data_IF_261250397590
#
_entry.id   IF_261250397590
#
_cell.length_a   1.000
_cell.length_b   1.000
_cell.length_c   1.000
_cell.angle_alpha   90.00
_cell.angle_beta   90.00
_cell.angle_gamma   90.00
#
_symmetry.space_group_name_H-M   'P 1'
#
loop_
_entity.id
_entity.type
_entity.pdbx_description
1 polymer ?
#
# COMPACT_ATOMS: atom_id res chain seq x y z
N UNK A 1 2.84 16.88 1.49
CA UNK A 1 3.61 17.11 2.82
C UNK A 1 2.12 17.71 3.80
N UNK A 2 1.67 18.76 3.31
CA UNK A 2 0.73 19.18 4.44
C UNK A 2 -0.79 18.69 4.45
N UNK A 3 -1.06 18.02 3.83
CA UNK A 3 -2.56 17.25 3.68
C UNK A 3 -2.29 15.59 4.62
N UNK A 4 -0.87 15.52 4.20
CA UNK A 4 -0.62 13.54 5.28
C UNK A 4 -0.40 14.44 6.42
N UNK A 5 -0.06 15.67 6.47
CA UNK A 5 -0.13 15.95 8.18
C UNK A 5 -1.06 16.30 9.17
N UNK A 6 -2.03 16.75 8.29
CA UNK A 6 -3.47 17.20 8.70
C UNK A 6 -4.25 15.40 8.70
N UNK A 7 -4.21 14.67 7.49
CA UNK A 7 -4.52 13.61 7.78
C UNK A 7 -4.53 12.57 9.06
N UNK A 8 -3.17 12.77 9.24
CA UNK A 8 -2.31 11.94 10.85
C UNK A 8 -3.21 13.15 11.97
N UNK A 9 -3.47 14.19 12.15
CA UNK A 9 -3.59 14.93 12.99
C UNK A 9 -5.42 15.05 13.06
N UNK A 10 -6.14 13.93 12.51
CA UNK A 10 -7.59 13.75 12.15
C UNK A 10 -8.06 15.21 11.72
N UNK A 11 -7.45 14.86 10.54
CA UNK A 11 -7.84 16.84 9.75
C UNK A 11 -8.55 18.04 11.03
N UNK A 12 -7.95 17.83 11.68
CA UNK A 12 -7.77 18.83 12.95
C UNK A 12 -6.30 19.87 13.48
N UNK A 13 -5.61 19.27 13.38
CA UNK A 13 -3.92 20.14 13.44
C UNK A 13 -3.06 19.35 12.28
N UNK A 14 -2.09 19.82 11.70
CA UNK A 14 -0.96 19.65 11.55
C UNK A 14 0.57 20.10 12.90
N UNK A 15 1.32 19.33 12.64
CA UNK A 15 2.99 19.34 13.54
C UNK A 15 4.18 19.53 12.65
N UNK A 16 4.60 20.59 12.50
CA UNK A 16 5.76 20.81 11.72
C UNK A 16 6.86 20.82 12.63
N UNK A 17 7.95 19.85 12.26
CA UNK A 17 8.89 19.75 12.95
C UNK A 17 10.20 20.55 12.19
N UNK A 18 11.01 21.39 12.84
CA UNK A 18 11.99 21.94 12.28
C UNK A 18 13.39 22.25 13.54
N UNK A 19 14.53 22.45 11.99
CA UNK A 19 15.87 22.83 13.70
C UNK A 19 15.43 24.23 13.75
N UNK A 20 16.82 24.60 14.92
CA UNK A 20 16.65 25.82 15.32
C UNK A 20 17.62 26.68 14.34
N UNK A 21 18.61 25.78 13.94
CA UNK A 21 19.41 26.98 13.13
C UNK A 21 19.28 27.42 11.94
N UNK A 22 17.65 26.98 11.36
CA UNK A 22 17.28 27.03 9.92
C UNK A 22 15.94 27.56 9.89
N UNK A 23 14.80 27.78 11.13
CA UNK A 23 13.62 28.35 11.03
C UNK A 23 13.61 29.60 11.09
N UNK A 24 14.61 30.12 11.11
CA UNK A 24 14.90 31.75 11.06
C UNK A 24 15.17 32.77 9.94
N UNK A 25 16.13 32.11 9.49
CA UNK A 25 16.61 32.90 8.21
C UNK A 25 16.19 32.75 6.80
N UNK A 26 15.43 31.93 6.66
CA UNK A 26 14.64 31.90 5.42
C UNK A 26 13.73 32.48 4.96
N UNK A 27 13.02 33.50 5.56
CA UNK A 27 11.77 34.22 5.05
C UNK A 27 12.03 34.94 3.44
N UNK A 28 13.56 35.36 3.16
CA UNK A 28 13.93 36.20 2.12
C UNK A 28 14.80 36.25 1.26
N UNK A 29 14.99 34.74 1.41
CA UNK A 29 16.38 34.37 0.21
C UNK A 29 16.00 33.53 -1.44
N UNK A 30 16.62 34.22 -2.25
CA UNK A 30 16.52 33.57 -3.48
C UNK A 30 16.87 31.58 -3.68
N UNK A 31 16.02 31.11 -4.32
CA UNK A 31 16.39 29.80 -3.52
C UNK A 31 17.28 28.33 -3.87
N UNK A 32 18.29 29.21 -4.95
CA UNK A 32 20.03 28.71 -4.48
C UNK A 32 20.26 29.42 -3.13
N UNK A 33 20.40 30.06 -2.95
CA UNK A 33 21.29 30.54 -1.66
C UNK A 33 20.75 30.09 -0.69
N UNK A 34 19.57 29.61 -0.61
CA UNK A 34 18.70 28.81 0.21
C UNK A 34 19.27 27.27 0.68
N UNK A 35 19.22 26.90 -0.35
CA UNK A 35 19.60 25.36 -0.41
C UNK A 35 21.28 25.57 0.14
N UNK A 36 22.17 25.92 -0.33
CA UNK A 36 23.68 26.59 0.36
C UNK A 36 23.68 26.30 1.96
N UNK A 37 22.78 27.73 2.47
CA UNK A 37 22.78 28.50 3.48
C UNK A 37 22.41 26.84 4.45
N UNK A 38 21.31 26.26 4.45
CA UNK A 38 20.94 25.19 5.10
C UNK A 38 21.74 24.03 4.48
N UNK A 39 22.60 23.64 3.65
CA UNK A 39 23.70 22.52 3.61
C UNK A 39 24.88 23.22 4.60
N UNK A 40 25.06 24.86 4.48
CA UNK A 40 26.02 25.09 5.77
C UNK A 40 25.91 24.96 7.23
N UNK A 41 24.49 24.81 7.02
CA UNK A 41 23.97 25.07 8.91
C UNK A 41 23.69 23.58 9.44
N UNK A 42 23.85 22.82 8.12
CA UNK A 42 23.90 21.41 8.79
C UNK A 42 25.19 20.40 8.84
N UNK A 43 26.20 20.92 8.31
CA UNK A 43 27.60 20.62 7.98
C UNK A 43 27.76 20.47 9.12
N UNK A 44 28.00 20.82 9.96
CA UNK A 44 28.52 21.39 11.36
C UNK A 44 27.73 20.89 12.28
N UNK A 45 26.19 19.85 12.13
CA UNK A 45 25.41 19.75 12.67
C UNK A 45 25.60 18.40 13.08
N UNK A 46 25.87 17.56 14.40
CA UNK A 46 26.13 16.32 14.81
C UNK A 46 24.98 15.93 15.61
N UNK A 47 24.45 14.51 15.64
CA UNK A 47 23.07 14.21 16.41
C UNK A 47 23.31 12.49 16.76
N UNK A 48 24.26 13.06 18.11
CA UNK A 48 24.70 11.48 18.30
C UNK A 48 23.87 10.68 19.38
N UNK A 49 22.85 11.39 20.04
CA UNK A 49 22.02 11.21 20.99
C UNK A 49 20.36 11.89 20.87
N UNK A 50 19.62 11.18 21.40
CA UNK A 50 17.88 12.13 21.62
C UNK A 50 18.09 13.74 22.18
N UNK A 51 19.12 13.27 23.17
CA UNK A 51 19.24 14.46 24.16
C UNK A 51 19.78 16.19 22.95
N UNK A 52 20.55 15.60 22.04
CA UNK A 52 21.33 16.83 20.75
C UNK A 52 19.96 16.58 20.15
N UNK A 53 19.24 16.01 19.63
CA UNK A 53 17.91 16.45 19.05
C UNK A 53 17.09 17.38 19.69
N UNK A 54 16.71 16.90 20.78
CA UNK A 54 15.97 17.47 21.68
C UNK A 54 16.47 18.75 22.14
N UNK A 55 17.47 19.42 21.67
CA UNK A 55 18.31 20.94 21.81
C UNK A 55 17.94 21.56 20.26
N UNK A 56 18.02 21.03 19.59
CA UNK A 56 17.98 21.66 18.58
C UNK A 56 16.52 21.85 17.08
N UNK A 57 15.73 20.54 17.92
CA UNK A 57 13.96 20.56 17.28
C UNK A 57 13.32 21.81 17.85
N UNK A 58 12.58 22.06 17.01
CA UNK A 58 11.51 23.21 17.29
C UNK A 58 10.29 22.76 16.61
N UNK A 59 9.75 23.21 17.09
CA UNK A 59 8.14 22.16 16.76
C UNK A 59 6.75 23.57 16.78
N UNK A 60 6.02 23.54 15.74
CA UNK A 60 5.07 24.53 15.37
C UNK A 60 3.88 23.79 15.43
N UNK A 61 2.74 24.22 15.83
CA UNK A 61 1.75 23.27 15.98
C UNK A 61 0.46 24.38 14.91
N UNK A 62 -0.12 23.85 13.89
CA UNK A 62 -1.23 24.71 13.28
C UNK A 62 -2.40 24.20 13.28
N UNK A 63 -3.65 25.12 12.97
CA UNK A 63 -5.48 24.43 13.14
C UNK A 63 -5.74 24.62 12.06
N UNK A 64 -4.95 24.96 10.66
CA UNK A 64 -5.70 25.70 9.50
C UNK A 64 -4.79 25.28 8.52
N UNK A 65 -4.90 24.55 7.38
CA UNK A 65 -4.56 24.12 6.24
C UNK A 65 -3.69 25.80 5.34
N UNK A 66 -4.28 26.52 5.12
CA UNK A 66 -3.49 27.66 4.40
C UNK A 66 -2.44 28.08 5.72
N UNK A 67 -2.36 28.40 6.92
CA UNK A 67 -1.39 28.66 7.88
C UNK A 67 -0.02 27.87 7.40
N UNK A 68 -0.59 26.39 7.64
CA UNK A 68 0.28 25.25 7.31
C UNK A 68 1.11 25.33 6.42
N UNK A 69 0.48 25.36 5.16
CA UNK A 69 0.83 25.31 3.71
C UNK A 69 2.26 26.39 3.49
N UNK A 70 1.55 27.83 4.19
CA UNK A 70 2.38 29.04 4.10
C UNK A 70 3.69 29.05 4.53
N UNK A 71 3.55 27.68 6.04
CA UNK A 71 4.97 27.64 6.75
C UNK A 71 6.03 26.71 5.79
N UNK A 72 4.55 25.75 5.86
CA UNK A 72 5.66 24.31 4.81
C UNK A 72 6.30 24.93 3.47
N UNK A 73 5.82 25.45 2.65
CA UNK A 73 6.30 26.24 1.02
C UNK A 73 7.26 27.11 1.91
N UNK A 74 7.71 27.89 3.05
CA UNK A 74 8.35 28.70 3.56
C UNK A 74 9.53 27.76 3.65
N UNK A 75 9.11 26.62 4.14
CA UNK A 75 10.41 25.68 4.71
C UNK A 75 10.62 24.53 4.30
N UNK A 76 10.74 24.62 2.45
CA UNK A 76 10.50 23.12 1.57
C UNK A 76 11.86 22.91 1.50
N UNK A 77 12.58 23.68 1.46
CA UNK A 77 14.34 23.34 1.25
C UNK A 77 14.93 22.84 2.63
N UNK A 78 14.37 22.93 3.86
CA UNK A 78 14.52 21.79 4.94
C UNK A 78 14.35 20.81 4.86
N UNK A 79 12.77 20.58 4.57
CA UNK A 79 12.55 18.86 4.26
C UNK A 79 13.55 18.54 2.67
N UNK A 80 14.29 18.91 2.34
CA UNK A 80 14.66 18.74 0.89
C UNK A 80 16.54 18.14 1.61
N UNK A 81 16.67 18.97 2.45
CA UNK A 81 18.18 18.65 3.08
C UNK A 81 18.49 17.07 4.11
N UNK A 82 18.94 16.72 4.07
CA UNK A 82 19.56 15.50 4.66
C UNK A 82 18.47 15.03 5.94
N UNK A 83 18.14 15.93 6.68
CA UNK A 83 17.62 15.60 7.84
C UNK A 83 16.10 15.37 7.30
N UNK A 84 15.97 15.62 5.70
CA UNK A 84 14.21 16.26 5.77
C UNK A 84 13.32 15.09 5.84
N UNK A 85 13.76 13.40 5.67
CA UNK A 85 12.66 12.62 5.79
C UNK A 85 12.51 12.48 7.61
N UNK A 86 13.67 12.82 8.52
CA UNK A 86 13.71 12.49 10.13
C UNK A 86 12.41 13.67 10.51
N UNK A 87 12.61 14.62 10.41
CA UNK A 87 11.72 15.88 10.54
C UNK A 87 10.21 15.59 9.90
N UNK A 88 10.39 15.27 8.64
CA UNK A 88 8.70 14.96 8.33
C UNK A 88 7.97 13.50 8.89
N UNK A 89 8.86 12.87 9.24
CA UNK A 89 8.52 11.68 10.20
C UNK A 89 8.02 12.17 11.33
N UNK A 90 9.12 12.91 12.48
CA UNK A 90 8.49 13.76 13.48
C UNK A 90 7.07 14.46 13.62
N UNK A 91 7.43 15.33 12.44
CA UNK A 91 6.28 15.59 12.15
C UNK A 91 4.94 15.12 12.07
N UNK A 92 4.58 14.14 11.50
CA UNK A 92 3.79 12.79 11.15
C UNK A 92 3.63 12.49 12.55
N UNK A 93 4.46 12.23 13.08
CA UNK A 93 3.80 11.22 14.45
C UNK A 93 3.77 12.35 15.48
N UNK A 94 4.11 13.67 15.60
CA UNK A 94 3.69 14.46 16.69
C UNK A 94 2.10 15.24 16.11
N UNK A 95 1.67 15.06 14.90
CA UNK A 95 0.60 15.48 14.17
C UNK A 95 -0.55 14.61 14.95
N UNK A 96 -0.35 13.40 14.74
CA UNK A 96 -0.96 12.27 15.30
C UNK A 96 -0.79 12.05 16.73
N UNK A 97 -0.17 12.42 17.16
CA UNK A 97 0.23 12.73 18.94
C UNK A 97 0.71 10.89 19.62
N UNK A 98 1.77 10.95 20.44
CA UNK A 98 2.47 9.66 20.97
C UNK A 98 1.51 9.11 21.41
N UNK A 99 0.55 9.28 22.04
CA UNK A 99 0.20 8.38 22.73
C UNK A 99 -1.36 7.70 21.88
N UNK A 100 -1.88 8.44 20.96
CA UNK A 100 -2.68 8.02 20.09
C UNK A 100 -1.79 6.79 18.78
N UNK A 101 -0.52 7.60 18.54
CA UNK A 101 0.11 6.52 18.10
C UNK A 101 0.56 5.19 18.45
N UNK A 102 1.29 5.26 19.91
CA UNK A 102 0.95 3.72 20.00
C UNK A 102 -0.49 2.84 20.41
N UNK A 103 -1.88 3.81 20.97
CA UNK A 103 -2.84 3.02 20.80
C UNK A 103 -3.05 2.49 19.32
N UNK A 104 -2.77 2.91 18.44
CA UNK A 104 -3.00 2.54 17.13
C UNK A 104 -1.75 0.78 16.59
N UNK A 105 -1.27 0.93 17.44
CA UNK A 105 -0.18 -0.31 16.86
C UNK A 105 -0.96 -1.72 17.72
N UNK A 106 -0.29 -2.75 17.19
CA UNK A 106 -1.05 -4.32 17.83
C UNK A 106 0.09 -4.65 19.32
N UNK A 107 1.98 -4.03 18.89
CA UNK A 107 2.47 -3.87 19.93
C UNK A 107 3.26 -2.91 19.92
N UNK A 108 2.90 -2.19 20.84
CA UNK A 108 3.88 -0.76 21.79
C UNK A 108 5.23 -1.03 21.44
N UNK A 109 5.33 -2.50 22.06
CA UNK A 109 6.99 -2.55 22.93
C UNK A 109 7.93 -2.44 21.36
N UNK A 110 7.66 -2.44 19.88
CA UNK A 110 8.88 -2.82 18.90
C UNK A 110 9.53 -1.88 18.50
N UNK A 111 9.88 -1.52 17.70
CA UNK A 111 10.69 0.23 17.30
C UNK A 111 9.96 0.39 15.86
N UNK A 112 9.90 1.76 16.08
CA UNK A 112 8.92 2.10 14.61
C UNK A 112 9.97 2.61 13.34
N UNK A 113 11.31 2.32 13.52
CA UNK A 113 12.24 2.31 12.92
C UNK A 113 13.65 1.41 12.96
N UNK A 114 13.70 0.37 12.19
CA UNK A 114 14.26 -0.92 12.52
C UNK A 114 15.90 -0.47 12.51
N UNK A 115 16.76 -0.83 13.40
CA UNK A 115 17.84 -0.80 13.24
C UNK A 115 18.48 -2.33 12.28
N UNK A 116 19.98 -2.20 12.08
CA UNK A 116 20.74 -0.80 11.57
C UNK A 116 20.52 -0.11 10.63
N UNK A 117 19.80 -0.64 9.93
CA UNK A 117 19.58 0.00 8.52
C UNK A 117 18.55 1.04 8.22
N UNK A 118 18.16 1.46 9.46
CA UNK A 118 17.01 2.56 9.25
C UNK A 118 15.62 2.28 8.53
N UNK A 119 15.29 0.98 8.71
CA UNK A 119 13.84 0.40 7.72
C UNK A 119 12.74 1.26 8.69
N UNK A 120 11.63 1.59 8.08
CA UNK A 120 10.46 1.78 8.42
C UNK A 120 9.41 0.77 8.74
N UNK A 121 9.08 0.69 9.87
CA UNK A 121 7.71 -0.05 9.82
C UNK A 121 6.42 -0.10 9.21
N UNK A 122 5.70 -0.93 9.32
CA UNK A 122 4.80 -0.53 8.40
C UNK A 122 3.76 0.33 9.41
N UNK A 123 3.96 0.44 10.12
CA UNK A 123 3.25 1.46 10.93
C UNK A 123 3.70 3.18 10.64
N UNK A 124 4.94 2.83 10.38
CA UNK A 124 5.13 4.71 9.71
C UNK A 124 4.53 4.81 8.42
N UNK A 125 4.59 3.48 7.50
CA UNK A 125 4.45 3.17 6.01
C UNK A 125 2.40 3.93 5.84
N UNK A 126 1.43 3.39 7.35
CA UNK A 126 0.53 3.30 7.06
C UNK A 126 -0.14 5.00 7.98
N UNK A 127 0.89 5.54 8.90
CA UNK A 127 0.76 6.67 9.90
C UNK A 127 0.65 7.88 7.69
N UNK A 128 1.56 7.56 6.67
CA UNK A 128 1.81 8.47 6.30
C UNK A 128 1.19 8.31 5.24
N UNK A 129 0.12 7.04 4.95
CA UNK A 129 -0.94 6.79 3.84
C UNK A 129 -2.21 7.15 4.45
N UNK A 130 -2.41 6.71 5.40
CA UNK A 130 -3.99 6.59 6.16
C UNK A 130 -3.64 7.59 7.26
N UNK A 131 -2.79 8.35 8.42
CA UNK A 131 -3.12 9.07 9.25
C UNK A 131 -2.96 8.10 10.35
N UNK A 132 -2.85 7.05 10.44
CA UNK A 132 -3.17 6.28 11.51
C UNK A 132 -1.39 4.86 11.53
N UNK A 133 -1.14 4.82 12.67
CA UNK A 133 -0.03 3.83 12.86
C UNK A 133 -0.62 2.52 13.24
N UNK A 134 -1.41 1.91 11.96
CA UNK A 134 -2.01 0.61 12.42
C UNK A 134 -1.02 -0.23 11.52
N UNK A 135 -0.41 -1.72 12.49
CA UNK A 135 0.47 -2.43 11.73
C UNK A 135 0.34 -3.33 10.83
N UNK A 136 -0.93 -3.18 10.08
CA UNK A 136 -1.86 -4.14 9.10
C UNK A 136 -1.79 -3.47 7.91
N UNK A 137 -2.02 -4.38 6.74
CA UNK A 137 -2.33 -3.84 5.59
C UNK A 137 -3.99 -3.93 4.78
N UNK A 138 -4.41 -5.17 5.73
CA UNK A 138 -5.52 -5.49 5.61
C UNK A 138 -7.06 -3.99 6.10
N UNK A 139 -8.27 -4.44 4.93
CA UNK A 139 -8.74 -3.58 5.91
C UNK A 139 -9.85 -3.31 7.28
N UNK A 140 -9.96 -2.99 8.14
CA UNK A 140 -10.80 -2.82 9.39
C UNK A 140 -9.85 -3.55 10.14
N UNK A 141 -10.86 -4.57 10.95
CA UNK A 141 -10.12 -5.69 12.15
C UNK A 141 -10.66 -7.23 11.61
N UNK A 142 -9.46 -7.50 12.28
CA UNK A 142 -8.74 -9.23 12.24
C UNK A 142 -9.29 -9.88 13.73
N UNK A 143 -10.58 -10.10 13.21
CA UNK A 143 -10.81 -11.30 14.63
C UNK A 143 -9.87 -12.42 14.93
N UNK A 144 -9.14 -12.43 15.71
CA UNK A 144 -8.12 -13.64 16.28
C UNK A 144 -9.19 -14.99 17.26
N UNK A 145 -10.15 -14.47 18.14
CA UNK A 145 -11.06 -14.87 18.61
C UNK A 145 -10.43 -14.34 20.48
N UNK A 146 -11.12 -15.28 21.28
CA UNK A 146 -10.75 -14.32 22.46
C UNK A 146 -10.53 -13.56 22.88
N UNK A 147 -11.32 -12.45 22.29
CA UNK A 147 -11.00 -10.93 22.51
C UNK A 147 -10.22 -10.63 21.59
N UNK A 148 -9.05 -11.35 21.03
CA UNK A 148 -8.03 -10.84 20.41
C UNK A 148 -8.32 -10.36 19.15
N UNK A 149 -7.68 -8.60 18.36
CA UNK A 149 -7.92 -8.56 17.46
C UNK A 149 -6.49 -7.59 16.77
N UNK A 150 -6.58 -7.97 15.45
CA UNK A 150 -5.68 -6.98 14.76
C UNK A 150 -6.30 -6.19 14.14
N UNK A 151 -5.56 -4.99 13.81
CA UNK A 151 -5.57 -3.58 13.56
C UNK A 151 -5.06 -3.29 11.93
N UNK A 152 -5.75 -3.06 10.75
CA UNK A 152 -5.55 -2.64 9.43
C UNK A 152 -6.33 -1.00 9.51
N UNK A 153 -6.01 -1.15 8.07
CA UNK A 153 -6.54 0.20 7.32
C UNK A 153 -7.78 0.18 7.37
N UNK A 154 -8.79 1.46 8.32
CA UNK A 154 -10.15 1.61 8.29
C UNK A 154 -10.83 2.35 7.60
N UNK A 155 -9.71 3.28 6.71
CA UNK A 155 -10.02 4.52 5.50
C UNK A 155 -9.75 3.98 4.32
N UNK A 156 -10.53 4.49 3.20
CA UNK A 156 -9.91 4.45 1.61
C UNK A 156 -8.37 6.15 1.92
N UNK A 157 -7.66 5.53 1.09
CA UNK A 157 -6.38 6.73 1.65
C UNK A 157 -6.35 7.16 -0.16
N UNK A 158 -5.42 8.55 0.15
CA UNK A 158 -5.49 9.35 -1.33
C UNK A 158 -4.17 8.60 -2.08
N UNK A 159 -3.09 7.93 -1.77
CA UNK A 159 -2.23 7.13 -2.19
C UNK A 159 -2.27 5.60 -1.86
N UNK A 160 -2.16 4.77 -2.48
CA UNK A 160 -2.43 3.68 -2.32
C UNK A 160 -0.70 2.84 -2.04
N UNK A 161 -1.13 1.51 -1.61
CA UNK A 161 0.18 0.37 -0.92
C UNK A 161 -0.45 -0.86 -1.77
N UNK A 162 0.99 -1.21 -2.29
CA UNK A 162 1.09 -2.59 -2.68
C UNK A 162 2.25 -3.20 -2.12
N UNK A 163 2.24 -4.75 -2.19
CA UNK A 163 3.88 -5.28 -1.76
C UNK A 163 3.98 -6.10 -2.32
N UNK A 164 4.93 -6.53 -2.74
CA UNK A 164 5.43 -7.88 -3.22
C UNK A 164 5.27 -9.21 -2.42
N UNK A 165 4.91 -8.53 -1.12
CA UNK A 165 4.41 -10.12 -0.11
C UNK A 165 3.25 -10.50 -0.14
N UNK A 166 2.25 -9.95 -1.01
CA UNK A 166 1.04 -10.30 -1.23
C UNK A 166 1.22 -11.28 -2.76
N UNK A 167 1.80 -10.99 -3.65
CA UNK A 167 1.85 -11.48 -4.88
C UNK A 167 2.90 -13.01 -4.43
N UNK A 168 3.61 -13.06 -3.09
CA UNK A 168 4.23 -14.41 -2.34
C UNK A 168 3.27 -14.89 -1.66
N UNK A 169 1.97 -14.85 -1.42
CA UNK A 169 0.97 -15.22 -1.15
C UNK A 169 1.40 -14.93 0.60
N UNK A 170 1.53 -14.00 1.47
CA UNK A 170 2.66 -14.07 2.96
C UNK A 170 1.29 -12.90 3.57
N UNK A 171 0.53 -12.62 2.87
CA UNK A 171 -0.19 -11.33 3.02
C UNK A 171 -1.30 -10.76 2.48
N UNK A 172 -2.25 -10.15 3.14
CA UNK A 172 -3.24 -9.91 2.15
C UNK A 172 -3.50 -8.06 2.20
N UNK A 173 -2.91 -7.26 1.20
CA UNK A 173 -3.46 -6.27 1.00
C UNK A 173 -4.95 -5.87 1.05
N UNK A 174 -5.33 -4.98 1.66
CA UNK A 174 -6.87 -4.37 1.59
C UNK A 174 -7.43 -3.68 0.45
N UNK A 175 -8.43 -3.74 -0.02
CA UNK A 175 -9.36 -2.53 -0.51
C UNK A 175 -8.73 -0.75 -0.37
N UNK A 176 -8.99 -0.65 1.07
CA UNK A 176 -8.67 0.65 1.60
C UNK A 176 -7.47 1.34 0.67
N UNK A 177 -6.12 -0.24 0.66
CA UNK A 177 -4.82 0.37 0.01
C UNK A 177 -4.74 -0.04 -1.29
N UNK A 178 -5.41 -0.71 -1.71
CA UNK A 178 -5.68 -1.05 -3.46
C UNK A 178 -6.27 -0.32 -4.43
N UNK A 179 -7.16 0.34 -3.84
CA UNK A 179 -8.00 0.87 -4.65
C UNK A 179 -8.01 2.48 -3.88
N UNK A 180 -6.57 3.28 -4.47
CA UNK A 180 -6.60 5.05 -3.85
C UNK A 180 -7.06 5.82 -4.76
N UNK A 181 -7.82 6.64 -4.27
CA UNK A 181 -8.26 8.19 -4.77
C UNK A 181 -7.29 8.19 -5.97
N UNK A 182 -6.31 8.48 -5.52
CA UNK A 182 -5.34 8.32 -7.40
C UNK A 182 -4.91 7.15 -7.54
N UNK A 183 -4.50 6.86 -8.79
CA UNK A 183 -3.68 5.67 -9.26
C UNK A 183 -2.39 5.97 -8.88
N UNK A 184 -2.08 6.08 -7.84
CA UNK A 184 -0.81 6.11 -7.31
C UNK A 184 -0.41 5.40 -6.24
N UNK A 185 0.65 4.36 -6.50
CA UNK A 185 0.94 3.06 -5.53
C UNK A 185 2.37 3.15 -4.76
N UNK A 186 3.00 3.70 -3.66
CA UNK A 186 4.05 2.80 -2.89
C UNK A 186 3.52 1.69 -3.03
N UNK A 187 5.16 1.26 -4.14
CA UNK A 187 5.24 -0.52 -3.78
C UNK A 187 5.98 -0.77 -2.79
N UNK A 188 6.21 -1.99 -2.02
CA UNK A 188 7.13 -2.12 -1.13
C UNK A 188 7.52 -3.49 -1.77
N UNK A 189 8.73 -3.78 -1.65
CA UNK A 189 9.84 -4.95 -1.67
C UNK A 189 10.39 -4.72 -0.24
N UNK A 190 11.44 -6.47 -0.26
CA UNK A 190 11.95 -7.06 1.44
C UNK A 190 12.89 -6.04 1.73
N UNK A 191 13.03 -4.51 1.00
CA UNK A 191 14.14 -3.75 1.39
C UNK A 191 14.30 -2.18 0.54
N UNK A 192 13.07 -2.18 -0.21
CA UNK A 192 13.08 -0.67 -1.43
C UNK A 192 11.73 -0.69 -1.37
N UNK A 193 11.45 0.60 -1.53
CA UNK A 193 9.91 1.16 -1.54
C UNK A 193 10.27 1.88 -3.05
N UNK A 194 8.98 1.34 -4.37
CA UNK A 194 9.09 2.13 -5.50
C UNK A 194 7.97 2.70 -5.74
N UNK A 195 7.48 3.77 -6.64
CA UNK A 195 6.05 4.16 -7.25
C UNK A 195 6.26 3.67 -8.08
N UNK A 196 4.45 3.07 -8.03
CA UNK A 196 3.72 2.74 -9.36
C UNK A 196 2.25 3.87 -9.54
N UNK A 197 2.13 3.94 -11.06
CA UNK A 197 1.07 4.88 -10.97
C UNK A 197 0.35 5.02 -12.20
N UNK A 198 -0.52 5.36 -12.47
CA UNK A 198 -1.36 5.11 -14.07
C UNK A 198 -1.74 6.47 -14.20
N UNK A 199 -2.14 7.17 -15.66
CA UNK A 199 -2.75 8.49 -16.09
C UNK A 199 -4.26 8.58 -15.75
N UNK A 200 -5.05 6.91 -15.30
CA UNK A 200 -6.39 7.04 -15.90
C UNK A 200 -6.89 6.43 -14.30
N UNK A 201 -7.72 7.17 -13.50
CA UNK A 201 -8.75 6.48 -12.29
C UNK A 201 -9.04 5.12 -12.74
N UNK A 202 -9.82 5.13 -14.15
CA UNK A 202 -10.72 4.10 -14.39
C UNK A 202 -9.72 2.93 -14.58
N UNK A 203 -8.19 2.73 -14.80
CA UNK A 203 -7.11 1.49 -14.21
C UNK A 203 -7.94 0.93 -13.03
N UNK A 204 -8.81 1.36 -12.29
CA UNK A 204 -9.44 0.46 -11.02
C UNK A 204 -10.76 0.27 -10.72
N UNK A 205 -11.52 0.75 -11.68
CA UNK A 205 -12.49 0.51 -12.23
C UNK A 205 -13.25 -1.22 -12.13
N UNK A 206 -13.82 -2.12 -11.20
CA UNK A 206 -13.58 -2.85 -11.76
C UNK A 206 -14.86 -3.13 -12.84
N UNK A 207 -14.72 -4.35 -13.53
CA UNK A 207 -15.53 -4.70 -14.89
C UNK A 207 -17.05 -6.01 -13.99
N UNK A 208 -17.81 -6.09 -14.80
CA UNK A 208 -18.67 -6.66 -14.39
C UNK A 208 -18.50 -8.05 -14.08
N UNK A 209 -17.93 -8.92 -14.38
CA UNK A 209 -17.32 -9.87 -14.53
C UNK A 209 -15.91 -9.88 -12.70
N UNK A 210 -15.40 -8.89 -12.52
CA UNK A 210 -14.62 -8.78 -11.36
C UNK A 210 -15.61 -8.78 -10.53
N UNK A 211 -16.83 -7.58 -10.34
CA UNK A 211 -18.03 -7.40 -9.27
C UNK A 211 -19.02 -8.51 -9.50
N UNK A 212 -19.35 -9.70 -10.30
CA UNK A 212 -19.88 -10.72 -10.45
C UNK A 212 -18.85 -11.85 -9.30
N UNK A 213 -17.95 -11.90 -9.78
CA UNK A 213 -16.84 -12.54 -8.99
C UNK A 213 -16.75 -12.47 -7.28
N UNK A 214 -16.59 -11.33 -7.40
CA UNK A 214 -16.61 -11.15 -5.95
C UNK A 214 -17.72 -11.16 -5.46
N UNK A 215 -19.67 -10.20 -5.69
CA UNK A 215 -20.47 -11.21 -5.31
C UNK A 215 -20.69 -12.51 -4.73
N UNK A 216 -20.50 -13.16 -5.89
CA UNK A 216 -20.41 -14.98 -6.17
C UNK A 216 -19.21 -15.19 -4.43
N UNK A 217 -18.42 -14.96 -4.83
CA UNK A 217 -17.02 -15.58 -3.80
C UNK A 217 -17.51 -14.99 -2.63
N UNK A 218 -18.17 -14.14 -2.09
CA UNK A 218 -18.78 -13.20 -0.79
C UNK A 218 -19.67 -14.36 -0.25
N UNK A 219 -20.93 -14.62 -1.21
CA UNK A 219 -21.63 -15.98 -0.71
C UNK A 219 -21.27 -16.88 -0.64
N UNK A 220 -20.43 -17.76 -1.15
CA UNK A 220 -20.05 -18.78 -0.92
C UNK A 220 -18.52 -18.51 0.26
N UNK A 221 -18.08 -17.68 0.70
CA UNK A 221 -17.30 -17.62 1.63
C UNK A 221 -18.15 -17.68 3.37
N UNK A 222 -19.37 -16.76 2.94
CA UNK A 222 -20.20 -16.44 4.14
C UNK A 222 -20.79 -18.24 4.30
N UNK A 223 -20.83 -19.38 3.65
CA UNK A 223 -21.43 -20.82 3.74
C UNK A 223 -19.56 -21.35 4.08
N UNK A 224 -18.68 -20.85 4.33
CA UNK A 224 -17.96 -21.49 4.24
C UNK A 224 -17.24 -21.47 5.83
N UNK A 225 -17.63 -22.65 6.41
CA UNK A 225 -17.49 -23.63 7.90
C UNK A 225 -16.24 -23.74 8.42
N UNK A 226 -15.11 -23.93 6.90
CA UNK A 226 -13.75 -24.14 7.72
C UNK A 226 -12.82 -23.21 7.79
N UNK A 227 -12.91 -22.06 7.44
CA UNK A 227 -12.26 -21.23 8.03
C UNK A 227 -11.66 -20.75 6.67
N UNK A 228 -11.81 -20.72 5.84
CA UNK A 228 -11.40 -20.33 4.34
C UNK A 228 -10.46 -21.66 3.50
N UNK A 229 -11.26 -23.03 3.81
CA UNK A 229 -10.73 -23.77 3.14
C UNK A 229 -11.07 -23.80 1.60
N UNK A 230 -12.24 -23.17 1.11
CA UNK A 230 -12.54 -23.01 0.09
C UNK A 230 -13.38 -24.42 -0.64
N UNK A 231 -14.07 -24.88 0.26
CA UNK A 231 -15.16 -25.64 -0.09
C UNK A 231 -16.48 -25.73 0.82
N UNK A 232 -18.01 -25.77 0.50
CA UNK A 232 -18.91 -25.51 1.37
C UNK A 232 -19.59 -26.99 1.38
N UNK A 233 -20.60 -26.41 1.94
CA UNK A 233 -21.37 -27.90 1.78
C UNK A 233 -22.46 -27.93 0.86
N UNK A 234 -23.56 -28.86 0.43
CA UNK A 234 -24.43 -28.86 -0.75
C UNK A 234 -25.51 -28.12 0.21
N UNK A 235 -26.02 -28.02 1.60
CA UNK A 235 -26.95 -27.17 2.32
C UNK A 235 -26.56 -25.32 1.69
N UNK A 236 -25.41 -25.65 1.71
CA UNK A 236 -24.54 -23.96 1.84
C UNK A 236 -24.64 -23.26 0.40
N UNK A 237 -24.48 -24.25 -0.60
CA UNK A 237 -23.87 -24.30 -1.75
C UNK A 237 -25.67 -23.80 -2.28
N UNK A 238 -26.69 -24.65 -1.99
CA UNK A 238 -28.19 -23.96 -2.09
C UNK A 238 -28.58 -22.48 -1.78
N UNK A 239 -27.93 -21.87 -0.88
CA UNK A 239 -27.90 -20.87 0.04
C UNK A 239 -27.23 -19.48 -1.31
N UNK A 240 -26.25 -20.36 -1.57
CA UNK A 240 -25.00 -19.23 -2.78
C UNK A 240 -25.95 -19.07 -3.64
N UNK A 241 -26.44 -20.42 -4.49
CA UNK A 241 -27.58 -19.71 -5.57
C UNK A 241 -28.69 -19.51 -5.77
N UNK A 242 -29.09 -18.92 -4.48
CA UNK A 242 -30.47 -18.66 -4.34
C UNK A 242 -30.06 -17.21 -4.20
N UNK A 243 -28.90 -16.79 -3.58
CA UNK A 243 -28.44 -15.36 -2.57
C UNK A 243 -27.68 -14.59 -4.07
N UNK A 244 -27.46 -15.23 -5.05
CA UNK A 244 -26.41 -14.90 -6.32
C UNK A 244 -27.35 -14.94 -7.74
N UNK A 245 -29.07 -15.35 -7.26
CA UNK A 245 -29.30 -15.71 -8.52
C UNK A 245 -29.15 -16.62 -9.67
N UNK A 246 -28.34 -17.82 -9.10
CA UNK A 246 -27.96 -18.01 -10.40
C UNK A 246 -28.64 -19.63 -10.21
N UNK A 247 -29.31 -19.86 -11.81
CA UNK A 247 -30.10 -21.07 -12.31
C UNK A 247 -29.39 -22.02 -13.11
N UNK A 248 -28.32 -23.29 -11.87
CA UNK A 248 -28.03 -24.27 -12.90
C UNK A 248 -28.93 -25.21 -13.10
N UNK A 249 -28.76 -25.63 -14.62
CA UNK A 249 -29.09 -26.98 -15.05
C UNK A 249 -29.16 -28.20 -14.34
N UNK A 250 -29.86 -29.42 -14.25
CA UNK A 250 -29.61 -30.26 -13.29
C UNK A 250 -28.59 -30.99 -13.39
N UNK A 251 -27.77 -31.26 -14.40
CA UNK A 251 -26.81 -31.84 -15.44
C UNK A 251 -25.61 -31.44 -14.03
N UNK A 252 -25.65 -30.39 -14.31
CA UNK A 252 -24.30 -29.11 -13.77
C UNK A 252 -24.41 -29.17 -11.94
N UNK A 253 -26.03 -29.27 -11.17
CA UNK A 253 -26.21 -28.72 -10.07
C UNK A 253 -25.51 -30.52 -9.54
N UNK A 254 -26.60 -31.74 -10.09
CA UNK A 254 -26.05 -32.92 -9.65
C UNK A 254 -24.57 -33.61 -9.70
N UNK A 255 -23.78 -33.02 -10.77
CA UNK A 255 -22.08 -32.90 -10.61
C UNK A 255 -21.47 -32.35 -9.43
N UNK A 256 -21.64 -31.30 -9.24
CA UNK A 256 -21.21 -30.32 -8.36
C UNK A 256 -21.69 -30.88 -6.89
N UNK A 257 -22.89 -31.29 -6.99
CA UNK A 257 -22.80 -31.75 -5.42
C UNK A 257 -22.72 -33.99 -5.16
N UNK A 258 -22.36 -34.17 -6.42
CA UNK A 258 -21.69 -36.01 -6.31
C UNK A 258 -20.85 -36.09 -4.91
N UNK A 259 -20.02 -35.35 -4.78
CA UNK A 259 -19.08 -35.51 -3.81
C UNK A 259 -19.56 -35.00 -2.16
N UNK A 260 -20.55 -34.60 -2.66
CA UNK A 260 -20.92 -34.04 -0.78
C UNK A 260 -20.72 -32.71 -0.32
N UNK A 261 -19.27 -31.92 -1.00
CA UNK A 261 -19.00 -30.62 -0.87
C UNK A 261 -19.20 -29.99 -2.34
N UNK A 262 -18.88 -28.67 -2.00
CA UNK A 262 -18.51 -27.96 -3.33
C UNK A 262 -17.68 -27.13 -3.33
N UNK A 263 -16.32 -27.27 -4.01
CA UNK A 263 -15.03 -26.49 -4.18
C UNK A 263 -15.59 -25.78 -4.82
N UNK A 264 -14.75 -24.27 -4.29
CA UNK A 264 -14.74 -22.58 -5.04
C UNK A 264 -14.18 -22.96 -6.42
N UNK A 265 -13.27 -23.74 -7.04
CA UNK A 265 -12.71 -23.79 -8.54
C UNK A 265 -13.58 -24.33 -9.33
N UNK A 266 -14.25 -25.52 -8.56
CA UNK A 266 -15.04 -26.43 -9.75
C UNK A 266 -16.22 -25.20 -10.09
N UNK A 267 -17.04 -25.13 -8.99
CA UNK A 267 -18.32 -24.00 -9.45
C UNK A 267 -17.72 -22.87 -9.99
N UNK A 268 -16.41 -22.33 -9.96
CA UNK A 268 -16.46 -21.19 -10.75
C UNK A 268 -16.28 -21.64 -11.57
N UNK A 269 -15.74 -22.30 -12.30
CA UNK A 269 -15.59 -22.89 -13.59
C UNK A 269 -17.32 -22.77 -14.24
N UNK A 270 -17.92 -23.71 -13.41
CA UNK A 270 -19.40 -24.07 -14.10
C UNK A 270 -20.13 -22.30 -14.21
N UNK A 271 -19.84 -21.37 -13.23
CA UNK A 271 -19.95 -20.20 -13.66
C UNK A 271 -19.53 -19.46 -14.88
N UNK A 272 -18.43 -19.90 -14.98
CA UNK A 272 -17.97 -19.31 -16.40
C UNK A 272 -18.41 -19.99 -17.81
N UNK A 273 -18.53 -20.97 -17.68
CA UNK A 273 -19.57 -21.70 -18.68
C UNK A 273 -20.91 -21.51 -18.52
N UNK A 274 -21.82 -21.09 -17.78
CA UNK A 274 -23.30 -20.37 -17.78
C UNK A 274 -23.56 -19.53 -18.31
N UNK A 275 -24.83 -19.69 -19.28
CA UNK A 275 -24.79 -18.29 -19.83
C UNK A 275 -25.62 -17.29 -18.46
N UNK A 276 -25.70 -15.91 -19.39
CA UNK A 276 -25.88 -14.52 -18.48
C UNK A 276 -27.44 -14.38 -17.98
N UNK A 277 -28.33 -15.38 -18.91
CA UNK A 277 -29.61 -15.35 -18.54
C UNK A 277 -29.97 -15.94 -17.31
N UNK A 278 -29.10 -16.98 -17.17
CA UNK A 278 -29.07 -17.80 -15.87
C UNK A 278 -27.77 -17.57 -14.54
N UNK A 279 -27.55 -16.47 -14.86
CA UNK A 279 -26.60 -15.80 -14.02
C UNK A 279 -25.58 -16.41 -13.70
N UNK A 280 -24.74 -16.65 -14.92
CA UNK A 280 -23.66 -17.06 -15.34
C UNK A 280 -22.93 -16.38 -15.97
N UNK A 281 -21.45 -16.30 -16.17
CA UNK A 281 -20.77 -15.10 -17.07
C UNK A 281 -20.02 -16.17 -18.18
N UNK A 282 -20.62 -16.49 -18.76
CA UNK A 282 -20.14 -16.62 -20.33
C UNK A 282 -19.80 -16.07 -21.48
N UNK A 283 -19.31 -15.82 -21.38
CA UNK A 283 -18.63 -14.60 -22.60
C UNK A 283 -18.03 -15.37 -23.72
N UNK A 284 -18.93 -15.21 -24.79
CA UNK A 284 -18.98 -15.72 -26.31
C UNK A 284 -18.08 -14.99 -27.06
N UNK A 285 -17.77 -14.00 -26.80
CA UNK A 285 -17.10 -12.82 -27.13
C UNK A 285 -15.25 -13.41 -26.94
N UNK A 286 -15.15 -14.02 -25.98
CA UNK A 286 -13.58 -14.76 -25.39
C UNK A 286 -12.56 -13.78 -24.70
N UNK A 287 -13.14 -12.58 -24.76
CA UNK A 287 -12.85 -11.02 -23.85
C UNK A 287 -11.94 -11.35 -22.76
N UNK A 288 -13.46 -11.47 -21.93
CA UNK A 288 -13.50 -12.40 -20.35
C UNK A 288 -13.01 -10.66 -19.41
N UNK A 289 -13.67 -9.81 -20.18
CA UNK A 289 -13.39 -8.36 -19.35
C UNK A 289 -12.06 -8.00 -19.75
N UNK A 290 -11.21 -8.09 -20.59
CA UNK A 290 -10.11 -7.83 -20.72
C UNK A 290 -9.98 -6.13 -20.90
N UNK A 291 -8.82 -6.08 -19.54
CA UNK A 291 -8.58 -4.34 -19.70
C UNK A 291 -7.09 -4.11 -20.03
N UNK A 292 -6.83 -3.49 -20.91
CA UNK A 292 -5.16 -3.56 -21.13
C UNK A 292 -5.17 -1.37 -20.89
N UNK A 293 -4.43 -2.14 -19.76
CA UNK A 293 -4.09 -0.27 -19.45
C UNK A 293 -2.55 -0.13 -19.58
N UNK A 294 -1.97 1.27 -19.45
CA UNK A 294 -0.40 1.40 -19.17
C UNK A 294 -0.54 2.09 -17.91
N UNK A 295 0.71 1.25 -16.97
CA UNK A 295 1.65 2.22 -15.75
C UNK A 295 3.02 2.56 -15.85
N UNK A 296 3.11 3.24 -15.14
CA UNK A 296 4.82 4.12 -15.42
C UNK A 296 5.03 3.37 -13.62
N UNK A 297 6.37 2.94 -13.52
CA UNK A 297 7.13 2.21 -12.61
C UNK A 297 8.69 3.38 -12.11
N UNK A 298 8.82 4.21 -11.69
CA UNK A 298 9.60 4.82 -10.55
C UNK A 298 10.37 4.15 -9.57
N UNK A 299 11.99 3.75 -10.05
CA UNK A 299 12.32 2.76 -8.69
C UNK A 299 13.10 3.16 -7.57
N UNK A 300 12.90 4.81 -7.92
CA UNK A 300 12.90 5.35 -6.64
C UNK A 300 14.61 5.49 -6.25
N UNK A 301 15.53 5.02 -7.06
CA UNK A 301 16.56 4.98 -6.81
C UNK A 301 17.54 6.38 -6.95
N UNK A 302 18.01 7.17 -5.62
CA UNK A 302 18.73 7.98 -6.47
C UNK A 302 19.88 7.93 -6.74
N UNK A 303 20.45 8.63 -7.73
CA UNK A 303 21.82 9.20 -8.67
C UNK A 303 22.85 8.74 -7.83
N UNK A 304 23.48 6.98 -7.95
CA UNK A 304 24.96 6.75 -7.21
C UNK A 304 25.96 7.80 -7.39
N UNK A 305 26.09 8.93 -6.68
CA UNK A 305 27.18 10.12 -6.81
C UNK A 305 28.31 9.34 -6.91
N UNK A 306 29.27 9.88 -8.20
CA UNK A 306 30.54 9.49 -8.65
C UNK A 306 31.76 9.99 -7.76
N UNK A 307 31.18 10.38 -6.45
CA UNK A 307 32.73 10.75 -6.17
C UNK A 307 33.00 9.86 -4.46
N UNK A 308 32.40 8.69 -3.61
CA UNK A 308 32.75 8.15 -3.02
C UNK A 308 34.01 7.01 -3.62
N UNK A 309 35.13 7.54 -3.43
CA UNK A 309 35.93 6.51 -3.58
C UNK A 309 36.29 5.19 -3.12
N UNK A 310 35.92 3.87 -3.87
CA UNK A 310 36.21 2.75 -3.49
C UNK A 310 36.98 2.04 -4.96
N UNK A 311 37.92 2.17 -5.32
CA UNK A 311 39.05 1.59 -6.11
C UNK A 311 38.27 -0.16 -5.74
N UNK A 312 37.26 -0.73 -6.46
CA UNK A 312 37.44 -2.31 -6.73
C UNK A 312 37.81 -2.49 -7.76
N UNK A 313 38.90 -2.97 -8.02
CA UNK A 313 39.70 -3.88 -8.98
C UNK A 313 38.23 -4.56 -9.91
N UNK A 314 38.52 -4.48 -10.97
CA UNK A 314 37.85 -5.41 -11.83
C UNK A 314 36.77 -5.76 -12.27
N UNK A 315 35.83 -5.21 -11.72
CA UNK A 315 34.17 -5.80 -12.20
C UNK A 315 33.25 -4.27 -11.92
N UNK A 316 32.64 -4.42 -13.40
CA UNK A 316 31.48 -3.15 -13.32
C UNK A 316 30.37 -3.34 -12.84
N UNK A 317 30.41 -2.53 -11.68
CA UNK A 317 29.43 -2.07 -10.64
C UNK A 317 28.30 -1.50 -11.30
N UNK A 318 27.36 -2.39 -11.58
CA UNK A 318 26.14 -1.40 -12.11
C UNK A 318 25.81 -0.32 -12.11
N UNK A 319 25.44 0.72 -12.80
CA UNK A 319 25.90 2.26 -12.26
C UNK A 319 23.81 2.13 -12.08
N UNK A 320 23.38 2.13 -10.99
CA UNK A 320 21.96 2.73 -10.37
C UNK A 320 21.37 3.45 -10.51
N UNK A 321 20.71 4.14 -11.20
CA UNK A 321 19.94 5.52 -11.72
C UNK A 321 18.54 5.22 -11.58
N UNK A 322 18.00 7.03 -11.33
CA UNK A 322 16.80 6.71 -11.41
C UNK A 322 16.25 6.64 -12.82
N UNK A 323 14.71 5.58 -12.73
CA UNK A 323 14.28 4.91 -13.71
C UNK A 323 12.86 4.82 -14.02
N UNK A 324 12.00 5.42 -14.88
CA UNK A 324 10.69 5.69 -14.96
C UNK A 324 10.46 4.73 -16.29
N UNK A 325 9.80 3.78 -15.94
CA UNK A 325 9.16 2.33 -17.19
C UNK A 325 8.13 2.15 -16.94
N UNK A 326 7.57 2.69 -18.57
CA UNK A 326 6.34 2.49 -18.81
C UNK A 326 6.20 0.95 -19.20
N UNK A 327 4.79 0.55 -18.53
CA UNK A 327 4.25 -1.13 -18.46
C UNK A 327 3.39 -1.30 -19.06
N UNK A 328 2.88 -2.23 -20.18
CA UNK A 328 1.79 -2.33 -20.37
C UNK A 328 0.95 -3.46 -20.28
N UNK A 329 -0.28 -3.52 -18.86
CA UNK A 329 -0.88 -4.51 -18.40
C UNK A 329 -2.06 -4.89 -18.77
N UNK A 330 -2.73 -6.20 -18.93
CA UNK A 330 -3.56 -6.96 -19.16
C UNK A 330 -4.35 -7.84 -18.36
N UNK A 331 -5.50 -7.68 -17.83
CA UNK A 331 -6.14 -8.04 -16.89
C UNK A 331 -7.50 -8.51 -17.68
N UNK A 332 -7.89 -9.71 -17.09
CA UNK A 332 -6.78 -11.10 -16.72
C UNK A 332 -5.44 -11.11 -16.73
N UNK A 333 -4.42 -11.41 -16.40
CA UNK A 333 -3.06 -11.60 -16.95
C UNK A 333 -3.14 -12.62 -18.05
N UNK A 334 -2.44 -12.35 -19.14
CA UNK A 334 -2.10 -13.74 -20.31
C UNK A 334 -1.20 -14.91 -19.58
N UNK A 335 -0.67 -15.13 -18.39
CA UNK A 335 -0.64 -15.97 -17.47
C UNK A 335 -1.79 -16.10 -16.73
N UNK A 336 -2.46 -17.11 -16.74
CA UNK A 336 -3.48 -18.13 -16.33
C UNK A 336 -2.49 -19.40 -14.87
N UNK A 337 -3.45 -19.78 -13.75
CA UNK A 337 -2.90 -20.15 -12.99
C UNK A 337 -2.03 -21.41 -13.04
N UNK A 338 -2.57 -22.08 -14.43
CA UNK A 338 -2.43 -23.41 -14.92
C UNK A 338 -1.15 -23.79 -15.55
N UNK A 339 -0.19 -22.68 -16.02
CA UNK A 339 1.21 -22.90 -16.43
C UNK A 339 2.46 -23.33 -15.43
N UNK A 340 2.36 -23.04 -14.17
CA UNK A 340 3.40 -23.33 -13.60
C UNK A 340 3.66 -24.56 -12.38
N UNK A 341 2.37 -25.66 -12.82
CA UNK A 341 2.54 -26.82 -11.87
C UNK A 341 3.05 -27.63 -13.13
N UNK A 342 2.95 -27.60 -14.23
CA UNK A 342 3.61 -28.13 -15.15
C UNK A 342 4.69 -28.61 -15.70
N UNK A 343 5.72 -27.55 -15.64
CA UNK A 343 7.10 -27.32 -16.18
C UNK A 343 7.69 -26.72 -14.89
N UNK A 344 8.19 -28.19 -13.97
CA UNK A 344 9.35 -28.58 -13.48
C UNK A 344 9.91 -29.45 -14.61
N UNK A 345 10.57 -28.97 -15.29
CA UNK A 345 11.52 -30.27 -16.12
C UNK A 345 12.84 -30.06 -14.90
N UNK A 346 12.29 -31.26 -14.44
CA UNK A 346 13.84 -31.89 -13.67
C UNK A 346 15.08 -32.12 -14.54
N UNK A 347 15.81 -31.10 -14.34
CA UNK A 347 17.24 -31.22 -14.84
C UNK A 347 18.44 -31.29 -13.45
#
# INVERSE_FOLDING_TARGET
MGEILFLCGNNKRAVIATLSSIGDGVEESEDSLTDVIIAQALEGLSIESASDLHKVLRVETYTTPASAYKRLEAIIPVFQSRMGALLFLISALLSRGLDCVQADRDDPSLPLVTAPFGHASQEIVNLLLCGQAVPNVFDGRMDLGGGMFLKGVSTNVEVGFLTLLESLNFCKVGQNLKCPKWPIWVVGSESHYTVLFALDTAVQDENELEARESQIRKAFDAQDQSGGGGFISVEGFHQVLRETNIRLPSEKLDSLCGSGFIVWSEFWQVILDLDKSLGGLKDSTGQMGQKIFDLYHFNGIAKSDLNGSQFSSGGETPMQRPRLTKLRVSVPPRWTPEEFMADVAVL
#
